data_IF_920335841660
#
_entry.id   IF_920335841660
#
_cell.length_a   1.000
_cell.length_b   1.000
_cell.length_c   1.000
_cell.angle_alpha   90.00
_cell.angle_beta   90.00
_cell.angle_gamma   90.00
#
_symmetry.space_group_name_H-M   'P 1'
#
loop_
_entity.id
_entity.type
_entity.pdbx_description
1 polymer ?
#
# COMPACT_ATOMS: atom_id res chain seq x y z
N UNK A 1 -70.15 36.55 48.33
CA UNK A 1 -70.83 37.17 47.95
C UNK A 1 -70.16 37.37 46.80
N UNK A 2 -70.08 36.59 46.13
CA UNK A 2 -70.68 36.30 44.87
C UNK A 2 -71.29 36.83 43.78
N UNK A 3 -70.99 36.62 42.88
CA UNK A 3 -71.29 36.24 41.51
C UNK A 3 -70.91 35.80 40.14
N UNK A 4 -71.36 34.57 39.43
CA UNK A 4 -70.58 34.34 38.21
C UNK A 4 -70.77 34.97 37.01
N UNK A 5 -70.57 34.23 35.38
CA UNK A 5 -70.93 34.27 34.56
C UNK A 5 -69.83 34.87 33.27
N UNK A 6 -68.99 34.75 32.67
CA UNK A 6 -69.17 34.24 31.08
C UNK A 6 -69.97 35.46 30.10
N UNK A 7 -69.49 36.00 29.03
CA UNK A 7 -69.22 36.16 28.21
C UNK A 7 -69.10 35.20 26.78
N UNK A 8 -70.22 34.84 26.11
CA UNK A 8 -69.92 33.93 25.08
C UNK A 8 -69.06 34.12 23.60
N UNK A 9 -68.14 33.55 23.62
CA UNK A 9 -67.17 34.04 22.70
C UNK A 9 -67.82 33.67 20.99
N UNK A 10 -67.22 34.21 20.07
CA UNK A 10 -67.79 34.33 18.93
C UNK A 10 -66.61 33.82 17.72
N UNK A 11 -67.15 32.80 17.30
CA UNK A 11 -66.33 31.70 16.40
C UNK A 11 -65.59 32.58 15.40
N UNK A 12 -64.16 32.65 14.78
CA UNK A 12 -63.79 32.62 13.24
C UNK A 12 -62.61 31.79 13.00
N UNK A 13 -63.06 30.57 12.21
CA UNK A 13 -62.27 30.58 11.13
C UNK A 13 -61.07 29.74 11.30
N UNK A 14 -61.11 28.22 11.48
CA UNK A 14 -60.32 27.13 10.79
C UNK A 14 -60.38 27.29 9.04
N UNK A 15 -58.93 27.23 8.68
CA UNK A 15 -58.50 26.96 6.90
C UNK A 15 -57.56 25.97 6.89
N UNK A 16 -57.94 24.92 6.55
CA UNK A 16 -56.65 24.01 6.31
C UNK A 16 -55.95 23.99 5.54
N UNK A 17 -54.80 22.94 5.53
CA UNK A 17 -54.02 22.27 4.34
C UNK A 17 -53.74 21.56 4.84
N UNK A 18 -53.59 20.07 3.68
CA UNK A 18 -53.35 18.44 3.70
C UNK A 18 -52.13 18.57 3.96
N UNK A 19 -51.69 17.19 4.11
CA UNK A 19 -50.47 16.34 4.59
C UNK A 19 -49.24 16.83 4.04
N UNK A 20 -48.39 16.49 4.60
CA UNK A 20 -47.22 15.38 3.72
C UNK A 20 -46.54 14.51 4.77
N UNK A 21 -46.52 13.55 4.22
CA UNK A 21 -46.01 12.46 5.21
C UNK A 21 -45.39 11.67 4.49
N UNK A 22 -43.84 12.26 3.98
CA UNK A 22 -42.96 11.65 3.04
C UNK A 22 -41.76 12.47 3.35
N UNK A 23 -41.01 12.68 5.05
CA UNK A 23 -40.06 13.49 4.85
C UNK A 23 -38.54 12.81 6.10
N UNK A 24 -38.97 11.90 6.32
CA UNK A 24 -38.34 10.80 7.65
C UNK A 24 -37.22 10.22 6.51
N UNK A 25 -37.23 10.25 5.27
CA UNK A 25 -36.64 9.25 4.17
C UNK A 25 -35.32 9.89 3.97
N UNK A 26 -35.47 11.03 3.32
CA UNK A 26 -34.88 11.80 2.68
C UNK A 26 -33.58 12.25 3.30
N UNK A 27 -32.92 11.83 4.80
CA UNK A 27 -32.09 12.16 5.69
C UNK A 27 -30.87 11.06 5.38
N UNK A 28 -31.14 10.08 5.30
CA UNK A 28 -30.47 9.21 6.20
C UNK A 28 -29.04 8.37 5.10
N UNK A 29 -29.28 9.30 3.54
CA UNK A 29 -28.79 9.05 2.39
C UNK A 29 -28.04 10.39 1.93
N UNK A 30 -27.76 11.21 3.09
CA UNK A 30 -27.18 12.68 2.22
C UNK A 30 -25.74 12.62 3.60
N UNK A 31 -24.63 12.82 3.32
CA UNK A 31 -23.43 13.07 4.05
C UNK A 31 -22.69 12.21 4.93
N UNK A 32 -22.86 11.20 5.01
CA UNK A 32 -21.55 10.35 5.75
C UNK A 32 -20.63 10.07 4.56
N UNK A 33 -19.49 10.66 4.22
CA UNK A 33 -18.07 10.43 3.30
C UNK A 33 -17.66 9.55 4.60
N UNK A 34 -17.75 8.20 4.66
CA UNK A 34 -16.71 7.68 5.22
C UNK A 34 -15.55 7.93 5.06
N UNK A 35 -15.04 8.94 5.73
CA UNK A 35 -13.87 8.92 5.85
C UNK A 35 -13.40 7.63 6.76
N UNK A 36 -12.14 7.22 5.50
CA UNK A 36 -11.26 6.00 6.49
C UNK A 36 -10.58 6.32 7.15
N UNK A 37 -10.24 5.99 7.93
CA UNK A 37 -9.86 6.36 9.51
C UNK A 37 -8.50 5.82 9.02
N UNK A 38 -7.41 6.84 9.15
CA UNK A 38 -5.88 6.50 8.44
C UNK A 38 -5.26 5.84 9.85
N UNK A 39 -5.19 4.47 9.69
CA UNK A 39 -5.04 3.49 10.93
C UNK A 39 -3.45 3.47 11.12
N UNK A 40 -2.29 3.88 10.36
CA UNK A 40 -1.43 3.85 10.06
C UNK A 40 -0.73 4.44 10.76
N UNK A 41 0.45 4.86 12.15
CA UNK A 41 0.63 5.73 12.45
C UNK A 41 2.38 6.02 12.26
N UNK A 42 2.60 6.97 12.20
CA UNK A 42 4.74 6.94 11.69
C UNK A 42 5.31 5.36 12.02
N UNK A 43 5.49 5.40 13.23
CA UNK A 43 6.62 4.32 13.69
C UNK A 43 5.52 2.69 12.83
N UNK A 44 4.21 2.76 12.97
CA UNK A 44 3.79 1.54 12.43
C UNK A 44 3.95 1.36 10.95
N UNK A 45 4.13 2.22 10.43
CA UNK A 45 4.22 2.36 8.92
C UNK A 45 5.86 1.78 8.67
N UNK A 46 6.63 2.87 9.72
CA UNK A 46 7.75 3.08 9.10
C UNK A 46 8.36 1.30 10.06
N UNK A 47 8.25 0.79 10.81
CA UNK A 47 7.91 -0.83 11.39
C UNK A 47 8.17 -1.60 9.68
N UNK A 48 6.59 -1.26 9.36
CA UNK A 48 6.30 -2.43 7.95
C UNK A 48 7.13 -2.23 7.00
N UNK A 49 7.98 -0.65 6.81
CA UNK A 49 8.48 -0.59 5.66
C UNK A 49 9.63 -1.84 6.00
N UNK A 50 10.18 -1.29 7.11
CA UNK A 50 11.70 -2.39 7.39
C UNK A 50 11.57 -3.78 7.17
N UNK A 51 10.39 -4.24 7.57
CA UNK A 51 10.24 -5.99 7.58
C UNK A 51 9.67 -6.32 6.35
N UNK A 52 9.58 -4.98 4.97
CA UNK A 52 9.47 -5.46 3.97
C UNK A 52 11.01 -5.56 2.87
N UNK A 53 11.81 -5.15 3.51
CA UNK A 53 13.25 -4.50 3.09
C UNK A 53 14.05 -6.21 3.79
N UNK A 54 14.04 -5.72 4.76
CA UNK A 54 14.50 -7.54 5.27
C UNK A 54 13.77 -8.39 5.12
N UNK A 55 15.08 -9.15 4.29
CA UNK A 55 14.12 -10.26 3.27
C UNK A 55 15.35 -11.33 3.95
N UNK A 56 14.53 -12.33 3.11
CA UNK A 56 16.16 -13.69 2.80
C UNK A 56 16.94 -13.49 2.35
N UNK A 57 16.91 -12.76 1.84
CA UNK A 57 18.22 -12.11 0.95
C UNK A 57 19.49 -11.75 1.74
N UNK A 58 18.93 -11.81 3.35
CA UNK A 58 20.52 -11.86 4.18
C UNK A 58 21.38 -12.79 4.21
N UNK A 59 20.89 -13.97 3.99
CA UNK A 59 21.49 -15.23 4.14
C UNK A 59 22.24 -15.83 2.80
N UNK A 60 21.72 -14.95 1.61
CA UNK A 60 22.34 -15.57 0.54
C UNK A 60 23.38 -14.78 -0.21
N UNK A 61 23.09 -13.35 -0.08
CA UNK A 61 23.70 -12.16 -0.68
C UNK A 61 25.38 -12.10 0.14
N UNK A 62 25.49 -12.11 1.19
CA UNK A 62 26.81 -12.08 1.44
C UNK A 62 27.91 -12.70 0.97
N UNK A 63 27.19 -14.22 1.00
CA UNK A 63 28.43 -15.39 0.01
C UNK A 63 28.32 -15.22 -1.02
N UNK A 64 27.35 -14.69 -1.78
CA UNK A 64 27.61 -14.28 -3.53
C UNK A 64 28.54 -12.97 -3.68
N UNK A 65 28.38 -11.75 -2.63
CA UNK A 65 29.38 -10.77 -2.59
C UNK A 65 30.38 -10.88 -2.26
N UNK A 66 31.01 -12.18 -1.74
CA UNK A 66 31.95 -12.86 -0.93
C UNK A 66 33.01 -13.40 -1.85
N UNK A 67 32.30 -13.85 -2.89
CA UNK A 67 32.67 -14.91 -3.77
C UNK A 67 32.91 -13.82 -4.97
N UNK A 68 32.22 -12.65 -5.72
CA UNK A 68 32.60 -11.65 -6.42
C UNK A 68 33.61 -11.11 -6.17
N UNK A 69 33.84 -10.77 -4.74
CA UNK A 69 34.54 -9.39 -4.16
C UNK A 69 35.98 -10.39 -3.84
N UNK A 70 36.28 -10.98 -3.23
CA UNK A 70 37.48 -12.03 -3.42
C UNK A 70 38.11 -11.44 -1.80
N UNK A 71 38.14 -10.19 -1.51
CA UNK A 71 38.29 -9.88 -0.34
C UNK A 71 37.46 -8.87 0.69
N UNK A 72 37.00 -9.22 2.05
CA UNK A 72 36.75 -8.96 3.12
C UNK A 72 36.25 -7.22 3.08
N UNK A 73 37.68 -6.68 2.82
CA UNK A 73 37.37 -4.64 2.31
C UNK A 73 36.19 -4.68 0.96
N UNK A 74 36.77 -5.10 -0.02
CA UNK A 74 35.98 -5.03 -0.80
C UNK A 74 34.52 -5.15 -1.06
N UNK A 75 34.18 -6.25 0.08
CA UNK A 75 32.69 -6.83 0.10
C UNK A 75 31.75 -5.30 1.08
N UNK A 76 32.70 -5.35 1.87
CA UNK A 76 31.59 -3.57 2.51
C UNK A 76 31.92 -2.51 1.96
N UNK A 77 33.13 -2.63 0.54
CA UNK A 77 32.56 -1.23 0.16
C UNK A 77 31.61 -1.53 -1.05
N UNK A 78 31.38 -2.64 -1.33
CA UNK A 78 30.58 -2.81 -2.15
C UNK A 78 28.76 -2.78 -1.56
N UNK A 79 28.81 -3.12 -0.50
CA UNK A 79 27.73 -2.73 0.28
C UNK A 79 27.54 -1.58 0.61
N UNK A 80 28.39 -0.70 1.52
CA UNK A 80 27.97 0.92 1.28
C UNK A 80 27.70 1.13 -0.03
N UNK A 81 28.53 1.12 -1.19
CA UNK A 81 27.63 1.58 -2.70
C UNK A 81 25.98 1.56 -2.40
N UNK A 82 25.98 -0.03 -2.50
CA UNK A 82 24.78 -0.34 -2.60
C UNK A 82 23.50 0.59 -1.59
N UNK A 83 24.11 0.68 -0.65
CA UNK A 83 23.10 1.65 0.38
C UNK A 83 23.06 2.66 -0.26
N UNK A 84 23.84 3.41 -0.24
CA UNK A 84 23.91 4.88 -0.98
C UNK A 84 23.64 4.68 -2.32
N UNK A 85 23.59 3.91 -3.09
CA UNK A 85 22.77 4.38 -4.08
C UNK A 85 20.70 4.06 -3.53
N UNK A 86 20.59 2.83 -3.07
CA UNK A 86 19.22 2.19 -2.45
C UNK A 86 18.70 3.83 -1.79
N UNK A 87 19.39 5.10 -0.78
CA UNK A 87 19.20 5.42 -0.01
C UNK A 87 18.51 7.07 -1.31
N UNK A 88 19.70 7.32 -2.30
CA UNK A 88 19.05 8.47 -3.39
C UNK A 88 17.53 7.62 -4.07
N UNK A 89 17.61 6.49 -4.25
CA UNK A 89 16.62 5.70 -4.94
C UNK A 89 15.31 6.20 -3.92
N UNK A 90 14.69 5.55 -2.26
CA UNK A 90 14.09 6.20 -1.72
C UNK A 90 13.59 7.27 -1.49
N UNK A 91 14.95 8.48 -1.59
CA UNK A 91 14.48 9.24 -1.63
C UNK A 91 13.89 10.16 -2.47
N UNK A 92 14.00 9.52 -4.28
CA UNK A 92 13.45 10.18 -5.36
C UNK A 92 11.63 9.36 -5.17
N UNK A 93 11.65 8.45 -4.26
CA UNK A 93 10.31 7.40 -4.50
C UNK A 93 9.18 8.47 -3.31
N UNK A 94 9.84 8.87 -2.44
CA UNK A 94 9.82 9.99 -0.98
C UNK A 94 8.81 11.21 -1.88
N UNK A 95 9.72 11.51 -2.98
CA UNK A 95 9.17 13.15 -3.58
C UNK A 95 8.20 13.15 -4.07
N UNK A 96 8.40 11.61 -5.21
CA UNK A 96 6.91 11.30 -6.06
C UNK A 96 5.84 10.58 -4.73
N UNK A 97 5.94 10.45 -4.04
CA UNK A 97 4.84 9.96 -3.27
C UNK A 97 4.34 11.21 -2.06
N UNK A 98 4.93 12.22 -2.11
CA UNK A 98 4.81 13.16 -1.01
C UNK A 98 4.23 13.93 -2.56
N UNK A 99 4.34 14.55 -3.70
CA UNK A 99 3.71 14.95 -4.64
C UNK A 99 2.01 14.37 -5.20
N UNK A 100 1.85 12.95 -5.01
CA UNK A 100 0.75 12.49 -5.64
C UNK A 100 0.15 11.54 -4.93
N UNK A 101 -0.55 11.72 -3.45
CA UNK A 101 -0.80 11.22 -2.32
C UNK A 101 -1.86 10.62 -2.55
N UNK A 102 -2.34 9.46 -4.23
CA UNK A 102 -3.73 8.83 -4.82
C UNK A 102 -3.26 7.52 -4.36
N UNK A 103 -3.84 6.75 -3.90
CA UNK A 103 -4.47 5.36 -3.43
C UNK A 103 -3.76 4.40 -4.80
N UNK A 104 -3.02 3.82 -5.01
CA UNK A 104 -2.40 3.27 -6.28
C UNK A 104 -1.56 3.16 -6.47
N UNK A 105 -0.44 3.43 -5.63
CA UNK A 105 1.15 3.29 -5.94
C UNK A 105 1.92 3.90 -7.23
N UNK A 106 2.62 2.63 -7.46
CA UNK A 106 3.46 2.94 -8.72
C UNK A 106 2.48 3.18 -9.88
N UNK A 107 1.58 2.74 -10.14
CA UNK A 107 0.78 2.60 -11.05
C UNK A 107 -0.25 4.06 -11.23
N UNK A 108 -0.62 4.54 -10.08
CA UNK A 108 -1.43 5.95 -9.58
C UNK A 108 -0.52 7.07 -10.34
N UNK A 109 0.91 6.93 -9.97
CA UNK A 109 2.11 8.07 -10.54
C UNK A 109 1.98 7.87 -12.13
N UNK A 110 2.27 7.02 -13.14
CA UNK A 110 2.22 6.26 -14.27
C UNK A 110 0.88 6.90 -14.75
N UNK A 111 -0.36 6.64 -14.29
CA UNK A 111 -1.93 7.31 -14.74
C UNK A 111 -1.81 8.94 -15.04
N UNK A 112 -0.68 9.19 -13.91
CA UNK A 112 -0.54 10.57 -13.76
C UNK A 112 -0.12 11.56 -14.25
N UNK A 113 1.34 11.33 -15.02
CA UNK A 113 2.04 11.53 -15.97
C UNK A 113 2.11 11.27 -17.33
N UNK A 114 1.14 9.92 -17.72
CA UNK A 114 1.16 9.67 -19.06
C UNK A 114 -0.42 10.17 -19.75
N UNK A 115 -0.55 11.58 -19.75
CA UNK A 115 -2.29 11.62 -20.33
C UNK A 115 -2.67 11.36 -21.41
N UNK A 116 -1.93 10.45 -22.49
CA UNK A 116 -2.24 9.91 -23.57
C UNK A 116 -0.87 8.67 -23.82
N UNK A 117 -1.71 7.44 -24.14
CA UNK A 117 -2.96 7.02 -24.10
C UNK A 117 -3.04 6.44 -22.48
N UNK A 118 -4.21 7.01 -21.69
CA UNK A 118 -5.02 7.28 -20.56
C UNK A 118 -4.17 5.72 -19.48
N UNK A 119 -4.30 5.04 -19.97
CA UNK A 119 -4.30 3.54 -19.11
C UNK A 119 -3.40 2.48 -19.66
N UNK A 120 -2.87 2.39 -21.05
CA UNK A 120 -1.77 1.32 -21.34
C UNK A 120 -0.44 1.37 -20.47
N UNK A 121 0.22 2.58 -20.70
CA UNK A 121 1.37 2.51 -20.34
C UNK A 121 1.53 1.87 -18.74
N UNK A 122 0.53 2.05 -17.98
CA UNK A 122 0.26 2.02 -16.53
C UNK A 122 -0.20 0.66 -16.37
N UNK A 123 -1.02 0.16 -17.12
CA UNK A 123 -1.76 -1.33 -17.74
C UNK A 123 -0.43 -2.37 -17.98
N UNK A 124 0.52 -1.55 -18.50
CA UNK A 124 1.54 -2.57 -19.14
C UNK A 124 2.71 -2.40 -17.99
N UNK A 125 2.82 -1.96 -17.40
CA UNK A 125 3.65 -1.79 -16.33
C UNK A 125 3.06 -2.99 -15.20
N UNK A 126 1.90 -2.28 -15.16
CA UNK A 126 1.27 -3.14 -14.03
C UNK A 126 1.00 -5.05 -14.29
N UNK A 127 0.92 -5.40 -15.76
CA UNK A 127 0.90 -6.32 -15.98
C UNK A 127 2.23 -6.98 -16.19
N UNK A 128 3.34 -6.24 -16.19
CA UNK A 128 5.16 -6.86 -16.04
C UNK A 128 5.47 -7.24 -14.63
N UNK A 129 4.69 -6.42 -13.86
CA UNK A 129 4.89 -5.89 -12.23
C UNK A 129 4.02 -7.64 -12.06
N UNK A 130 3.28 -7.92 -12.30
CA UNK A 130 2.36 -9.14 -11.88
C UNK A 130 2.34 -10.57 -12.75
N UNK A 131 3.40 -10.32 -14.11
CA UNK A 131 3.45 -11.92 -14.88
C UNK A 131 5.04 -12.03 -14.77
N UNK A 132 5.73 -11.07 -14.50
CA UNK A 132 7.57 -11.46 -14.78
C UNK A 132 7.89 -11.10 -13.35
N UNK A 133 7.72 -9.77 -12.64
CA UNK A 133 8.46 -9.07 -11.69
C UNK A 133 8.08 -10.25 -10.42
N UNK A 134 6.75 -9.95 -10.04
CA UNK A 134 6.49 -10.48 -8.85
C UNK A 134 6.51 -12.44 -8.76
N UNK A 135 5.92 -13.12 -9.93
CA UNK A 135 6.58 -14.74 -9.88
C UNK A 135 7.90 -14.95 -9.70
N UNK A 136 8.64 -13.56 -10.61
CA UNK A 136 10.33 -14.44 -10.72
C UNK A 136 10.96 -13.82 -9.49
N UNK A 137 10.67 -13.24 -8.46
CA UNK A 137 11.43 -13.24 -7.11
C UNK A 137 10.72 -14.27 -6.50
N UNK A 138 9.54 -14.26 -6.69
CA UNK A 138 9.33 -15.60 -5.68
C UNK A 138 9.73 -16.83 -6.34
N UNK A 139 9.85 -17.06 -7.06
CA UNK A 139 10.66 -18.33 -8.12
C UNK A 139 12.03 -18.38 -8.08
N UNK A 140 13.04 -17.56 -7.94
CA UNK A 140 14.12 -17.23 -7.68
C UNK A 140 14.35 -17.81 -6.11
N UNK A 141 13.32 -17.43 -4.97
CA UNK A 141 13.38 -17.35 -3.70
C UNK A 141 13.03 -19.14 -3.38
N UNK A 142 12.36 -19.59 -4.31
CA UNK A 142 11.46 -21.23 -3.96
C UNK A 142 12.98 -21.76 -4.08
N UNK A 143 13.85 -21.44 -5.07
CA UNK A 143 14.93 -22.60 -5.69
C UNK A 143 16.46 -22.38 -4.12
N UNK A 144 16.26 -20.79 -4.08
CA UNK A 144 17.49 -20.58 -2.77
C UNK A 144 16.65 -21.96 -1.76
N UNK A 145 15.83 -22.02 -1.37
CA UNK A 145 15.10 -22.56 -0.24
C UNK A 145 15.27 -23.73 -0.71
N UNK A 146 15.20 -24.64 -1.76
CA UNK A 146 15.02 -25.69 -2.04
C UNK A 146 16.57 -26.25 -1.80
N UNK A 147 17.62 -25.25 -2.53
CA UNK A 147 19.06 -25.73 -2.18
C UNK A 147 19.52 -25.59 -0.23
N UNK A 148 18.85 -24.85 0.09
CA UNK A 148 18.84 -25.12 1.82
C UNK A 148 18.74 -26.32 2.41
N UNK A 149 17.24 -26.17 2.03
CA UNK A 149 16.60 -28.04 2.27
C UNK A 149 17.51 -29.17 1.77
N UNK A 150 18.14 -29.13 0.76
CA UNK A 150 18.49 -30.18 -0.16
C UNK A 150 20.56 -30.41 1.00
N UNK A 151 20.60 -29.35 0.76
CA UNK A 151 22.32 -29.22 1.56
C UNK A 151 22.10 -29.49 3.20
N UNK A 152 20.62 -29.27 4.22
CA UNK A 152 20.67 -29.94 5.20
C UNK A 152 19.95 -31.01 5.47
N UNK A 153 19.71 -31.63 4.41
CA UNK A 153 19.01 -33.16 4.20
C UNK A 153 19.94 -34.18 4.18
N UNK A 154 20.46 -34.19 2.60
CA UNK A 154 21.65 -35.37 2.67
C UNK A 154 22.72 -34.63 2.94
N UNK A 155 23.66 -33.06 3.10
CA UNK A 155 24.80 -32.95 2.98
C UNK A 155 25.56 -32.93 1.72
N UNK A 156 26.47 -31.59 1.38
CA UNK A 156 26.85 -31.07 0.05
C UNK A 156 26.52 -32.28 -0.85
N UNK A 157 26.05 -32.68 -2.19
CA UNK A 157 26.75 -33.32 -3.16
C UNK A 157 27.50 -32.40 -3.49
N UNK A 158 28.84 -32.98 -3.64
CA UNK A 158 30.40 -32.27 -4.74
C UNK A 158 29.80 -31.78 -5.83
N UNK A 159 28.07 -31.72 -6.24
CA UNK A 159 28.56 -31.36 -7.79
C UNK A 159 27.38 -30.29 -8.17
N UNK A 160 27.41 -29.46 -7.05
CA UNK A 160 27.22 -28.04 -6.94
C UNK A 160 27.84 -26.56 -6.72
N UNK A 161 29.03 -26.94 -6.96
CA UNK A 161 30.43 -25.95 -6.47
C UNK A 161 30.42 -24.99 -7.95
N UNK A 162 29.84 -26.30 -8.96
CA UNK A 162 30.22 -25.17 -10.44
C UNK A 162 29.46 -24.17 -11.52
N UNK A 163 28.38 -24.64 -10.41
CA UNK A 163 27.28 -23.49 -10.91
C UNK A 163 26.56 -22.44 -10.00
N UNK A 164 26.68 -21.47 -10.79
CA UNK A 164 26.19 -20.27 -10.49
C UNK A 164 24.39 -20.03 -10.56
#
# INVERSE_FOLDING_TARGET
MDDKSTPTAMEVGQAGHSGDGDDSNKTLIDGNKLKLEQSMGVVSGTAMVVSLIIGSGIFTTPASVWHLAGSPGMAMIMWAIGGVLTYFGAISYIELGTMLPKSGGEQAYLAYAFKRPRFLFAFMFCWTLIVCIRPGSEAASSVVFGKYILFAGYGAPDSLEDGF
#
